data_IF_590381057777
#
_entry.id   IF_590381057777
#
_cell.length_a   1.000
_cell.length_b   1.000
_cell.length_c   1.000
_cell.angle_alpha   90.00
_cell.angle_beta   90.00
_cell.angle_gamma   90.00
#
_symmetry.space_group_name_H-M   'P 1'
#
loop_
_entity.id
_entity.type
_entity.pdbx_description
1 polymer ?
#
# COMPACT_ATOMS: atom_id res chain seq x y z
N UNK A 1 -53.84 -42.83 6.94
CA UNK A 1 -53.69 -41.41 7.20
C UNK A 1 -51.82 -40.98 7.34
N UNK A 2 -51.36 -40.17 6.67
CA UNK A 2 -50.18 -39.91 6.02
C UNK A 2 -49.94 -38.05 6.45
N UNK A 3 -49.04 -37.86 8.01
CA UNK A 3 -48.74 -36.74 7.88
C UNK A 3 -47.73 -36.52 9.34
N UNK A 4 -46.12 -36.74 8.66
CA UNK A 4 -44.92 -36.30 9.29
C UNK A 4 -43.74 -36.40 9.01
N UNK A 5 -43.36 -35.53 8.06
CA UNK A 5 -41.68 -35.38 7.27
C UNK A 5 -41.19 -34.46 6.60
N UNK A 6 -41.76 -32.96 7.16
CA UNK A 6 -41.09 -31.86 6.47
C UNK A 6 -40.75 -30.23 7.74
N UNK A 7 -39.96 -31.15 8.37
CA UNK A 7 -39.47 -29.71 9.58
C UNK A 7 -38.11 -29.87 10.43
N UNK A 8 -37.05 -30.48 9.01
CA UNK A 8 -35.54 -30.56 9.47
C UNK A 8 -34.31 -30.19 8.73
N UNK A 9 -34.49 -29.39 7.45
CA UNK A 9 -33.40 -29.12 6.72
C UNK A 9 -33.57 -27.48 6.63
N UNK A 10 -34.71 -26.69 7.31
CA UNK A 10 -34.34 -25.18 7.38
C UNK A 10 -32.91 -24.81 8.55
N UNK A 11 -32.11 -25.64 9.09
CA UNK A 11 -31.86 -25.11 10.39
C UNK A 11 -30.05 -25.22 10.20
N UNK A 12 -29.60 -26.05 8.77
CA UNK A 12 -28.22 -26.61 8.63
C UNK A 12 -27.83 -25.26 7.90
N UNK A 13 -28.84 -24.63 7.01
CA UNK A 13 -28.51 -23.32 5.92
C UNK A 13 -28.08 -21.85 7.04
N UNK A 14 -28.52 -21.86 7.80
CA UNK A 14 -28.81 -20.40 8.86
C UNK A 14 -26.95 -20.50 9.40
N UNK A 15 -26.25 -21.28 9.53
CA UNK A 15 -25.17 -21.66 10.29
C UNK A 15 -24.26 -21.31 9.55
N UNK A 16 -24.12 -21.42 7.71
CA UNK A 16 -23.06 -21.18 7.11
C UNK A 16 -22.63 -19.14 6.67
N UNK A 17 -24.36 -18.67 7.57
CA UNK A 17 -24.20 -17.60 7.30
C UNK A 17 -23.40 -16.84 8.30
N UNK A 18 -23.18 -17.50 9.44
CA UNK A 18 -22.36 -16.75 10.20
C UNK A 18 -20.77 -17.19 10.43
N UNK A 19 -20.45 -17.14 9.53
CA UNK A 19 -18.85 -17.09 9.31
C UNK A 19 -18.16 -15.57 9.57
N UNK A 20 -17.84 -14.76 10.55
CA UNK A 20 -17.64 -13.14 10.70
C UNK A 20 -16.32 -13.25 10.44
N UNK A 21 -15.75 -13.62 9.21
CA UNK A 21 -14.71 -13.01 8.54
C UNK A 21 -13.95 -13.69 6.99
N UNK A 22 -13.43 -12.90 6.12
CA UNK A 22 -13.10 -13.25 4.97
C UNK A 22 -11.62 -14.37 5.56
N UNK A 23 -11.45 -15.45 5.24
CA UNK A 23 -9.82 -16.19 5.56
C UNK A 23 -8.96 -14.75 5.16
N UNK A 24 -8.41 -14.07 6.27
CA UNK A 24 -7.67 -13.18 6.43
C UNK A 24 -6.28 -13.14 5.18
N UNK A 25 -6.59 -12.94 4.03
CA UNK A 25 -4.95 -12.52 3.32
C UNK A 25 -4.24 -11.69 3.82
N UNK A 26 -2.83 -12.06 3.43
CA UNK A 26 -1.94 -11.14 4.14
C UNK A 26 -1.86 -9.91 3.79
N UNK A 27 -1.74 -9.64 4.67
CA UNK A 27 -1.68 -7.80 4.23
C UNK A 27 -0.29 -7.00 4.89
N UNK A 28 -0.06 -5.81 3.70
CA UNK A 28 0.55 -4.43 3.44
C UNK A 28 0.42 -3.35 3.23
N UNK A 29 0.16 -2.59 4.26
CA UNK A 29 -0.31 -1.17 4.42
C UNK A 29 0.76 0.03 4.81
N UNK A 30 1.08 0.47 3.71
CA UNK A 30 2.26 1.92 3.92
C UNK A 30 1.73 3.25 3.77
N UNK A 31 2.13 3.74 4.72
CA UNK A 31 1.12 4.87 4.55
C UNK A 31 2.12 6.25 4.85
N UNK A 32 2.26 6.62 3.36
CA UNK A 32 3.62 7.89 3.22
C UNK A 32 3.14 8.62 3.19
N UNK A 33 2.22 9.19 3.85
CA UNK A 33 1.47 10.80 4.24
C UNK A 33 2.02 11.89 4.39
N UNK A 34 3.30 11.80 5.18
CA UNK A 34 4.30 12.72 6.43
C UNK A 34 5.61 12.86 5.47
N UNK A 35 5.88 13.89 5.46
CA UNK A 35 7.15 13.84 5.10
C UNK A 35 8.13 14.02 5.64
N UNK A 36 8.13 13.08 6.88
CA UNK A 36 8.91 13.29 8.41
C UNK A 36 8.69 11.65 8.24
N UNK A 37 8.02 10.96 7.96
CA UNK A 37 7.31 9.33 8.75
C UNK A 37 6.64 8.49 7.91
N UNK A 38 6.95 7.33 7.77
CA UNK A 38 6.45 6.17 7.08
C UNK A 38 5.74 5.53 7.99
N UNK A 39 4.41 4.93 7.97
CA UNK A 39 3.75 4.09 8.83
C UNK A 39 3.34 3.19 8.39
N UNK A 40 4.16 1.98 8.62
CA UNK A 40 3.56 0.16 7.93
C UNK A 40 2.89 -0.15 8.67
N UNK A 41 1.80 -1.24 8.66
CA UNK A 41 1.15 -2.11 8.84
C UNK A 41 1.12 -3.85 8.26
N UNK A 42 0.89 -4.51 8.97
CA UNK A 42 1.06 -6.17 8.01
C UNK A 42 0.69 -6.62 9.09
N UNK A 43 0.21 -7.54 8.62
CA UNK A 43 -0.43 -8.90 9.59
C UNK A 43 -0.83 -10.18 8.20
N UNK A 44 -1.29 -11.18 9.35
CA UNK A 44 -1.29 -12.71 8.60
C UNK A 44 -0.39 -13.07 7.76
N UNK A 45 1.00 -13.48 8.05
CA UNK A 45 2.06 -14.28 7.87
C UNK A 45 2.35 -15.18 8.73
N UNK A 46 2.13 -16.55 8.17
CA UNK A 46 2.29 -17.72 9.00
C UNK A 46 3.68 -18.15 9.56
N UNK A 47 4.90 -17.94 8.87
CA UNK A 47 6.53 -17.81 9.49
C UNK A 47 6.74 -16.44 10.01
N UNK A 48 5.91 -15.62 9.94
CA UNK A 48 6.01 -14.33 9.68
C UNK A 48 6.70 -12.89 9.01
N UNK A 49 6.61 -12.08 9.11
CA UNK A 49 6.72 -10.45 8.63
C UNK A 49 7.76 -10.07 9.26
N UNK A 50 8.83 -9.84 8.79
CA UNK A 50 10.12 -9.49 9.36
C UNK A 50 10.49 -7.95 8.22
N UNK A 51 10.58 -6.58 9.36
CA UNK A 51 11.40 -5.52 9.12
C UNK A 51 12.45 -4.96 9.66
N UNK A 52 13.57 -4.77 8.55
CA UNK A 52 14.98 -4.62 8.50
C UNK A 52 15.75 -5.97 9.32
N UNK A 53 15.05 -7.76 9.38
CA UNK A 53 15.37 -8.49 9.40
C UNK A 53 15.06 -8.87 11.24
N UNK A 54 14.30 -8.01 11.33
CA UNK A 54 13.48 -8.35 13.21
C UNK A 54 12.05 -8.58 13.13
N UNK A 55 11.42 -9.72 13.61
CA UNK A 55 10.52 -9.99 13.43
C UNK A 55 9.38 -8.95 13.51
N UNK A 56 8.42 -8.69 12.83
CA UNK A 56 7.37 -7.52 13.04
C UNK A 56 6.05 -7.78 13.43
N UNK A 57 5.93 -8.73 13.04
CA UNK A 57 4.55 -9.49 13.53
C UNK A 57 4.72 -11.28 12.63
N UNK A 58 3.40 -12.09 13.39
CA UNK A 58 3.31 -13.36 12.96
C UNK A 58 1.80 -14.33 13.13
N UNK A 59 1.60 -15.23 12.12
CA UNK A 59 0.53 -15.71 12.71
C UNK A 59 -0.79 -15.23 12.14
N UNK A 60 -2.18 -16.28 12.07
CA UNK A 60 -2.84 -15.70 11.59
C UNK A 60 -4.09 -15.56 12.75
N UNK A 61 -4.55 -13.68 12.48
CA UNK A 61 -5.25 -13.16 13.47
C UNK A 61 -4.49 -11.76 13.55
N UNK A 62 -2.78 -12.27 13.51
CA UNK A 62 -2.07 -11.53 14.32
C UNK A 62 -1.74 -10.08 13.05
N UNK A 63 -1.82 -8.86 13.29
CA UNK A 63 -0.83 -7.51 12.98
C UNK A 63 -0.23 -7.02 13.59
N UNK A 64 0.47 -5.76 13.02
CA UNK A 64 1.22 -5.08 13.87
C UNK A 64 1.85 -3.57 12.98
N UNK A 65 1.42 -2.47 13.83
CA UNK A 65 1.71 -1.34 13.24
C UNK A 65 2.83 -0.24 13.79
N UNK A 66 3.78 0.05 12.66
CA UNK A 66 4.74 0.91 13.31
C UNK A 66 5.00 2.14 12.39
N UNK A 67 5.18 3.00 12.92
CA UNK A 67 5.84 4.36 12.62
C UNK A 67 7.02 4.60 12.26
N UNK A 68 7.73 4.98 11.44
CA UNK A 68 9.38 4.83 11.21
C UNK A 68 9.82 6.62 11.13
N UNK A 69 11.19 7.20 11.07
CA UNK A 69 11.45 7.99 10.17
C UNK A 69 11.26 7.75 8.98
N UNK A 70 11.18 8.70 8.18
CA UNK A 70 11.39 8.62 6.74
C UNK A 70 12.21 8.20 6.31
N UNK A 71 12.53 7.18 4.95
CA UNK A 71 13.51 6.79 4.51
C UNK A 71 13.44 5.06 3.69
N UNK A 72 14.45 4.26 3.98
CA UNK A 72 14.15 3.08 2.82
C UNK A 72 14.32 1.85 4.12
N UNK A 73 13.06 1.27 3.88
CA UNK A 73 13.45 -0.03 4.51
C UNK A 73 13.44 -1.29 3.70
N UNK A 74 13.63 -2.51 4.39
CA UNK A 74 13.83 -3.75 3.72
C UNK A 74 12.87 -4.60 4.01
N UNK A 75 12.35 -5.36 3.40
CA UNK A 75 10.85 -6.38 4.22
C UNK A 75 11.33 -7.74 3.39
N UNK A 76 10.96 -8.55 4.39
CA UNK A 76 10.48 -9.98 4.18
C UNK A 76 9.37 -10.69 4.94
N UNK A 77 8.86 -11.83 4.07
CA UNK A 77 8.05 -12.67 5.41
C UNK A 77 7.70 -13.78 4.07
N UNK A 78 6.93 -14.37 5.17
CA UNK A 78 5.71 -16.38 4.51
C UNK A 78 4.70 -16.05 4.56
N UNK A 79 3.65 -16.20 3.69
CA UNK A 79 2.38 -16.75 3.57
C UNK A 79 1.63 -18.00 3.08
N UNK A 80 0.56 -17.92 3.44
CA UNK A 80 -0.22 -19.54 2.90
C UNK A 80 -0.45 -18.80 1.54
N UNK A 81 0.01 -18.76 0.32
CA UNK A 81 -0.35 -18.66 -1.15
C UNK A 81 -1.24 -19.82 -1.68
N UNK A 82 -1.11 -21.48 -1.32
CA UNK A 82 -1.36 -22.57 -1.64
C UNK A 82 -0.86 -22.54 -3.56
N UNK A 83 0.49 -22.16 -3.69
CA UNK A 83 1.55 -22.89 -4.79
C UNK A 83 1.29 -21.78 -5.91
N UNK A 84 0.45 -20.54 -5.84
CA UNK A 84 0.30 -19.22 -6.87
C UNK A 84 0.84 -18.48 -6.87
N UNK A 85 2.10 -17.95 -5.79
CA UNK A 85 2.95 -16.69 -6.00
C UNK A 85 3.94 -17.19 -7.11
N UNK A 86 5.12 -16.04 -7.82
CA UNK A 86 5.47 -16.07 -8.64
C UNK A 86 5.60 -14.41 -9.48
N UNK A 87 4.87 -13.70 -8.77
CA UNK A 87 4.66 -12.44 -9.22
C UNK A 87 5.74 -11.69 -8.87
N UNK A 88 5.83 -10.13 -9.49
CA UNK A 88 6.34 -8.91 -9.00
C UNK A 88 5.01 -8.16 -8.61
N UNK A 89 5.57 -7.42 -7.16
CA UNK A 89 4.92 -6.42 -6.59
C UNK A 89 5.38 -4.59 -6.92
N UNK A 90 5.26 -4.04 -7.78
CA UNK A 90 5.89 -2.57 -7.62
C UNK A 90 4.82 -1.13 -7.77
N UNK A 91 4.40 -0.54 -6.66
CA UNK A 91 3.56 -0.01 -6.26
C UNK A 91 4.87 1.52 -5.90
N UNK A 92 5.42 2.03 -7.64
CA UNK A 92 6.13 3.43 -7.26
C UNK A 92 5.79 4.50 -7.96
N UNK A 93 6.16 5.60 -7.27
CA UNK A 93 5.92 6.93 -7.52
C UNK A 93 6.56 7.94 -7.82
N UNK A 94 6.03 9.17 -9.04
CA UNK A 94 7.51 9.85 -9.64
C UNK A 94 7.58 11.03 -8.50
N UNK A 95 8.76 11.41 -9.04
CA UNK A 95 9.51 12.53 -7.95
C UNK A 95 8.76 13.42 -8.83
N UNK A 96 8.37 14.78 -7.56
CA UNK A 96 7.96 15.76 -7.81
C UNK A 96 8.97 16.69 -8.96
N UNK A 97 8.60 16.85 -10.12
CA UNK A 97 8.92 17.57 -11.30
C UNK A 97 10.04 16.64 -12.40
N UNK A 98 10.15 15.32 -11.85
CA UNK A 98 11.04 14.42 -12.93
C UNK A 98 10.09 13.30 -13.01
N UNK A 99 9.73 12.77 -14.01
CA UNK A 99 8.58 11.60 -14.02
C UNK A 99 9.28 10.15 -14.22
N UNK A 100 10.67 10.69 -14.35
CA UNK A 100 11.81 9.53 -14.61
C UNK A 100 12.65 9.09 -13.73
N UNK A 101 12.63 9.80 -12.74
CA UNK A 101 12.56 9.37 -11.38
C UNK A 101 11.42 8.43 -10.31
N UNK A 102 11.86 7.52 -9.21
CA UNK A 102 11.21 6.76 -8.53
C UNK A 102 11.19 8.02 -7.36
N UNK A 103 10.65 8.24 -6.38
CA UNK A 103 10.29 9.33 -4.87
C UNK A 103 10.36 8.34 -3.59
N UNK A 104 9.32 7.91 -3.86
CA UNK A 104 8.53 6.51 -2.63
C UNK A 104 7.61 5.37 -3.47
N UNK A 105 7.66 4.55 -2.96
CA UNK A 105 6.71 3.14 -2.75
C UNK A 105 7.42 2.29 -2.52
N UNK A 106 6.73 1.27 -2.74
CA UNK A 106 7.00 -0.41 -2.58
C UNK A 106 7.22 -1.45 -3.68
N UNK A 107 8.58 -2.20 -3.34
CA UNK A 107 8.92 -3.02 -4.65
C UNK A 107 9.22 -4.34 -3.65
N UNK A 108 8.23 -5.77 -4.45
CA UNK A 108 9.25 -6.58 -3.60
C UNK A 108 9.05 -8.10 -4.78
N UNK A 109 9.98 -8.85 -5.63
CA UNK A 109 9.54 -10.16 -5.50
C UNK A 109 8.48 -11.20 -5.06
N UNK A 110 7.67 -12.14 -5.37
CA UNK A 110 7.57 -13.45 -4.37
C UNK A 110 7.76 -14.31 -5.40
N UNK A 111 8.00 -15.51 -4.38
CA UNK A 111 8.19 -17.00 -4.96
C UNK A 111 7.12 -17.95 -4.08
N UNK A 112 7.43 -19.47 -4.31
CA UNK A 112 6.32 -20.52 -3.61
C UNK A 112 7.05 -21.88 -3.38
N UNK A 113 7.34 -21.81 -2.12
CA UNK A 113 7.21 -23.29 -2.01
C UNK A 113 5.87 -24.76 -2.54
N UNK A 114 4.69 -23.88 -3.03
CA UNK A 114 3.46 -25.05 -3.26
C UNK A 114 2.76 -24.90 -2.26
N UNK A 115 3.08 -24.28 -0.94
CA UNK A 115 2.07 -23.97 -0.07
C UNK A 115 2.04 -22.51 0.62
N UNK A 116 3.47 -21.93 1.06
CA UNK A 116 3.76 -20.99 1.19
C UNK A 116 4.57 -20.19 -0.09
N UNK A 117 3.69 -19.25 -0.18
CA UNK A 117 4.45 -17.37 -0.66
C UNK A 117 5.56 -17.06 0.34
N UNK A 118 6.57 -16.42 -0.20
CA UNK A 118 7.66 -15.69 -0.03
C UNK A 118 7.63 -14.50 -0.40
N UNK A 119 8.22 -13.41 0.49
CA UNK A 119 8.30 -11.92 -0.52
C UNK A 119 9.85 -11.80 0.06
N UNK A 120 10.37 -10.86 -0.68
CA UNK A 120 11.69 -10.03 -0.51
C UNK A 120 11.77 -8.98 -1.51
N UNK A 121 11.78 -7.50 -0.48
CA UNK A 121 12.08 -6.65 -1.30
C UNK A 121 11.97 -5.34 -0.32
N UNK A 122 11.41 -4.13 -0.59
CA UNK A 122 11.81 -2.89 -0.07
C UNK A 122 10.72 -2.03 0.19
N UNK A 123 10.35 -0.71 0.69
CA UNK A 123 9.61 -0.03 0.76
C UNK A 123 10.08 1.31 1.29
N UNK A 124 9.87 2.52 0.58
CA UNK A 124 10.52 3.83 1.57
C UNK A 124 10.07 5.24 0.65
N UNK A 125 10.32 6.26 1.72
CA UNK A 125 9.95 7.42 0.94
C UNK A 125 11.42 7.97 0.68
N UNK A 126 11.64 9.59 0.33
CA UNK A 126 13.04 10.30 -0.34
C UNK A 126 14.72 10.13 0.04
N UNK A 127 15.24 8.91 -0.09
CA UNK A 127 16.87 9.21 0.10
C UNK A 127 17.30 7.71 -0.77
N UNK A 128 18.21 8.25 -1.93
CA UNK A 128 19.34 7.80 -2.44
C UNK A 128 18.98 6.42 -2.97
N UNK A 129 18.32 5.81 -3.96
CA UNK A 129 18.13 5.23 -4.86
C UNK A 129 18.39 3.25 -4.53
N UNK A 130 18.78 3.10 -3.69
CA UNK A 130 19.34 1.35 -3.46
C UNK A 130 18.17 0.38 -2.90
N UNK A 131 17.31 1.19 -2.43
CA UNK A 131 16.05 -0.24 -2.37
C UNK A 131 14.65 0.24 -3.38
N UNK A 132 15.04 0.31 -4.50
CA UNK A 132 14.02 0.35 -5.98
C UNK A 132 15.62 -0.05 -6.95
N UNK A 133 14.92 -1.27 -7.67
CA UNK A 133 15.64 -2.00 -8.75
C UNK A 133 15.02 -1.96 -9.71
N UNK A 134 13.77 -1.61 -9.47
CA UNK A 134 12.98 -0.66 -10.90
C UNK A 134 13.38 0.81 -11.39
N UNK A 135 13.19 1.28 -11.94
CA UNK A 135 13.29 2.63 -12.80
C UNK A 135 12.07 3.18 -12.95
N UNK A 136 11.31 2.61 -13.36
CA UNK A 136 10.43 3.04 -13.95
C UNK A 136 9.09 3.40 -12.67
N UNK A 137 8.74 4.32 -12.82
CA UNK A 137 7.45 4.85 -11.62
C UNK A 137 6.09 4.23 -12.53
N UNK A 138 5.13 3.76 -11.76
CA UNK A 138 3.38 3.43 -12.03
C UNK A 138 2.80 4.26 -11.60
N UNK A 139 3.01 5.44 -10.57
CA UNK A 139 2.12 6.42 -10.53
C UNK A 139 2.73 8.29 -10.42
N UNK A 140 1.90 9.08 -10.03
CA UNK A 140 2.48 10.21 -9.79
C UNK A 140 2.21 10.29 -7.90
N UNK A 141 3.36 10.98 -7.53
CA UNK A 141 3.34 11.59 -6.49
C UNK A 141 2.09 12.84 -5.52
N UNK A 142 1.35 12.08 -5.40
CA UNK A 142 0.20 13.26 -5.21
C UNK A 142 -0.96 13.12 -4.20
N UNK A 143 -0.55 12.15 -3.42
CA UNK A 143 -1.49 11.81 -2.29
C UNK A 143 -2.35 10.63 -2.64
N UNK A 144 -2.20 10.28 -3.81
CA UNK A 144 -3.12 8.73 -4.15
C UNK A 144 -2.65 7.74 -3.25
N UNK A 145 -3.57 6.65 -3.22
CA UNK A 145 -3.15 5.12 -2.54
C UNK A 145 -3.34 4.51 -3.88
N UNK A 146 -2.26 3.60 -3.98
CA UNK A 146 -2.42 2.44 -5.34
C UNK A 146 -2.16 1.01 -4.29
N UNK A 147 -3.09 -0.12 -5.00
CA UNK A 147 -3.27 -1.07 -4.66
C UNK A 147 -2.10 -2.40 -5.36
N UNK A 148 -2.05 -2.72 -4.90
CA UNK A 148 -1.89 -4.42 -5.73
C UNK A 148 -1.87 -5.68 -4.77
N UNK A 149 -1.26 -6.84 -5.01
CA UNK A 149 -1.75 -7.85 -5.16
C UNK A 149 -0.60 -9.03 -5.75
N UNK A 150 -0.38 -9.93 -4.29
CA UNK A 150 -0.28 -11.50 -5.07
C UNK A 150 -1.46 -12.17 -4.47
N UNK A 151 -1.36 -13.45 -4.94
CA UNK A 151 -2.17 -14.28 -4.52
C UNK A 151 -2.18 -14.70 -2.61
N UNK A 152 -3.43 -14.46 -2.06
CA UNK A 152 -3.52 -14.02 -1.04
C UNK A 152 -2.86 -13.35 -0.04
N UNK A 153 -2.21 -12.31 -0.86
CA UNK A 153 -1.58 -11.31 0.07
C UNK A 153 -2.03 -9.78 -1.12
N UNK A 154 -2.82 -8.79 -0.06
CA UNK A 154 -2.85 -7.55 -0.37
C UNK A 154 -1.89 -6.65 -0.21
N UNK A 155 -1.65 -5.27 -0.94
CA UNK A 155 -0.65 -4.30 -0.91
C UNK A 155 -1.51 -3.28 -0.83
N UNK A 156 -1.25 -2.13 -0.32
CA UNK A 156 -1.65 -0.44 -0.48
C UNK A 156 -0.42 -0.16 -0.08
N UNK A 157 -0.19 1.32 -0.83
CA UNK A 157 0.75 2.18 -0.51
C UNK A 157 -0.07 3.87 -0.31
N UNK A 158 0.25 4.13 0.18
CA UNK A 158 -0.96 5.82 0.43
C UNK A 158 0.78 7.24 0.37
N UNK A 159 0.77 7.33 -1.15
CA UNK A 159 1.42 8.38 -1.42
C UNK A 159 1.62 9.65 -0.56
N UNK A 160 2.37 11.08 -0.30
CA UNK A 160 2.68 12.23 -0.06
C UNK A 160 1.80 12.80 -1.26
N UNK A 161 1.34 13.73 -0.22
CA UNK A 161 0.92 14.82 -1.53
C UNK A 161 1.38 16.18 -1.52
N UNK A 162 1.72 16.28 -3.16
CA UNK A 162 3.06 17.45 -3.42
C UNK A 162 1.92 18.46 -3.02
N UNK A 163 2.48 19.28 -1.72
CA UNK A 163 2.35 20.84 -0.94
C UNK A 163 3.03 21.18 -1.82
N UNK A 164 2.36 22.35 -2.61
CA UNK A 164 3.22 23.43 -3.47
C UNK A 164 4.21 24.60 -2.39
N UNK A 165 5.88 24.60 -3.02
CA UNK A 165 6.15 25.38 -2.16
C UNK A 165 5.35 26.67 -1.73
N UNK A 166 5.75 27.11 -0.90
CA UNK A 166 5.54 28.63 -0.26
C UNK A 166 5.99 29.27 -1.48
N UNK A 167 7.12 29.75 -1.92
CA UNK A 167 7.64 29.98 -3.14
C UNK A 167 6.73 30.39 -4.14
N UNK A 168 5.68 29.61 -4.71
CA UNK A 168 4.77 29.36 -5.85
C UNK A 168 3.46 30.06 -5.32
N UNK A 169 2.86 29.35 -3.48
CA UNK A 169 1.85 30.50 -3.53
C UNK A 169 1.91 32.09 -3.24
N UNK A 170 3.53 32.26 -3.11
CA UNK A 170 3.89 33.48 -3.08
C UNK A 170 3.29 34.36 -4.58
N UNK A 171 4.06 33.47 -5.21
CA UNK A 171 4.38 34.00 -6.98
C UNK A 171 2.92 34.25 -7.06
N UNK A 172 1.72 33.24 -6.92
CA UNK A 172 0.38 32.68 -7.18
C UNK A 172 -0.38 34.32 -6.52
N UNK A 173 -0.20 34.89 -4.96
CA UNK A 173 -0.65 35.86 -4.05
C UNK A 173 -0.15 37.09 -5.00
N UNK A 174 0.96 37.14 -5.54
CA UNK A 174 1.72 38.25 -6.63
C UNK A 174 0.60 38.82 -7.67
N UNK A 175 0.77 37.83 -8.77
CA UNK A 175 0.48 37.60 -9.91
C UNK A 175 -0.93 37.46 -10.39
N UNK A 176 -2.02 37.18 -9.45
CA UNK A 176 -3.56 37.05 -9.69
C UNK A 176 -3.82 38.43 -9.63
N UNK A 177 -3.61 39.49 -8.45
CA UNK A 177 -4.38 40.97 -8.32
C UNK A 177 -3.80 41.61 -10.22
N UNK A 178 -2.70 41.54 -10.34
CA UNK A 178 -1.62 42.08 -11.25
C UNK A 178 -2.69 42.27 -12.92
N UNK A 179 -3.02 40.28 -12.34
CA UNK A 179 -4.12 40.04 -14.09
C UNK A 179 -5.38 40.46 -13.90
N UNK A 180 -5.44 40.53 -12.86
CA UNK A 180 -7.11 41.10 -12.72
C UNK A 180 -6.91 42.83 -12.61
N UNK A 181 -5.97 43.82 -12.08
CA UNK A 181 -6.35 45.09 -12.38
C UNK A 181 -5.94 45.47 -14.19
N UNK A 182 -4.91 44.56 -14.83
CA UNK A 182 -4.85 44.82 -15.92
C UNK A 182 -6.19 43.96 -16.70
N UNK A 183 -6.53 42.85 -16.17
CA UNK A 183 -7.83 43.16 -16.87
C UNK A 183 -9.56 44.03 -16.91
N UNK A 184 -9.39 44.63 -16.04
CA UNK A 184 -10.04 45.78 -15.38
C UNK A 184 -9.97 47.17 -16.27
N UNK A 185 -8.87 47.53 -16.32
CA UNK A 185 -8.35 48.40 -17.30
C UNK A 185 -8.43 48.45 -18.79
N UNK A 186 -8.63 47.50 -19.36
CA UNK A 186 -9.47 46.95 -20.71
C UNK A 186 -10.86 47.00 -21.15
N UNK A 187 -11.34 47.01 -19.94
CA UNK A 187 -13.13 47.39 -19.98
C UNK A 187 -13.57 48.62 -19.65
N UNK A 188 -12.68 49.80 -19.26
CA UNK A 188 -13.39 50.86 -18.95
C UNK A 188 -12.20 51.65 -20.10
#
# INVERSE_FOLDING_TARGET
>A
MKKAAVCQFAFLAALLLALPSGLGAAYILIDDRDPNTITISAGDFEEGFYLEGNLFTMGLGNGNTQTLPDGGYNISGSWIDLGQSGNRVDLLFTMPGDPSLVFSGIEFGTSTDGVLGTLNGSFGGATGSYYFTTVLPTALQNGQALDGAAPFLSVRFISEAVVPEPSTLLLLSVVAPIIIAARRRRRA
#
